data_IF_691071712015
#
_entry.id   IF_691071712015
#
_cell.length_a   1.000
_cell.length_b   1.000
_cell.length_c   1.000
_cell.angle_alpha   90.00
_cell.angle_beta   90.00
_cell.angle_gamma   90.00
#
_symmetry.space_group_name_H-M   'P 1'
#
loop_
_entity.id
_entity.type
_entity.pdbx_description
1 polymer ?
#
# COMPACT_ATOMS: atom_id res chain seq x y z
N UNK A 1 37.93 21.22 14.30
CA UNK A 1 37.01 22.00 14.96
C UNK A 1 35.71 22.02 14.16
N UNK A 2 34.48 21.00 14.59
CA UNK A 2 33.37 20.61 14.40
C UNK A 2 32.02 21.79 14.35
N UNK A 3 32.27 22.49 13.45
CA UNK A 3 31.09 23.68 13.47
C UNK A 3 29.87 22.66 13.36
N UNK A 4 29.24 23.14 14.31
CA UNK A 4 27.38 22.44 14.42
C UNK A 4 26.27 23.45 13.76
N UNK A 5 26.29 22.61 11.93
CA UNK A 5 25.20 23.59 11.11
C UNK A 5 24.08 23.24 11.70
N UNK A 6 22.99 24.32 11.63
CA UNK A 6 21.81 24.26 12.32
C UNK A 6 20.99 23.49 11.56
N UNK A 7 20.23 22.44 12.18
CA UNK A 7 18.49 22.37 11.78
C UNK A 7 18.04 21.92 10.82
N UNK A 8 18.16 21.54 9.74
CA UNK A 8 17.66 20.87 8.52
C UNK A 8 17.13 19.54 9.06
N UNK A 9 15.67 19.65 8.72
CA UNK A 9 15.52 18.01 8.61
C UNK A 9 16.26 17.45 8.00
N UNK A 10 16.81 16.83 8.15
CA UNK A 10 17.53 15.56 7.56
C UNK A 10 16.92 14.46 6.94
N UNK A 11 17.03 14.55 5.59
CA UNK A 11 15.76 13.45 4.79
C UNK A 11 16.65 12.62 5.18
N UNK A 12 15.60 11.53 5.52
CA UNK A 12 16.09 10.53 6.23
C UNK A 12 16.60 9.62 4.55
N UNK A 13 17.59 8.44 4.89
CA UNK A 13 18.19 7.81 3.84
C UNK A 13 17.08 7.26 3.37
N UNK A 14 16.02 6.85 3.42
CA UNK A 14 15.19 5.88 2.93
C UNK A 14 14.13 6.77 1.94
N UNK A 15 14.30 8.30 2.64
CA UNK A 15 13.75 8.91 1.63
C UNK A 15 14.15 9.47 0.80
N UNK A 16 15.55 9.70 0.93
CA UNK A 16 16.56 10.14 -0.45
C UNK A 16 16.43 8.78 -1.25
N UNK A 17 16.85 7.58 -1.05
CA UNK A 17 16.34 6.20 -1.66
C UNK A 17 14.77 6.25 -2.57
N UNK A 18 13.92 6.52 -2.08
CA UNK A 18 12.77 6.85 -2.84
C UNK A 18 12.71 7.93 -3.69
N UNK A 19 13.30 9.08 -3.15
CA UNK A 19 13.79 10.39 -4.41
C UNK A 19 14.51 9.44 -5.64
N UNK A 20 15.40 8.75 -5.62
CA UNK A 20 16.25 7.84 -6.27
C UNK A 20 15.80 7.36 -7.42
N UNK A 21 14.70 6.43 -6.84
CA UNK A 21 13.79 5.34 -7.32
C UNK A 21 13.20 6.13 -8.17
N UNK A 22 11.96 7.32 -7.63
CA UNK A 22 11.14 8.07 -8.10
C UNK A 22 11.73 8.61 -9.86
N UNK A 23 12.84 9.18 -9.17
CA UNK A 23 13.80 9.55 -10.54
C UNK A 23 14.08 8.80 -11.55
N UNK A 24 14.74 7.44 -11.06
CA UNK A 24 14.62 6.72 -11.68
C UNK A 24 13.13 5.84 -12.73
N UNK A 25 12.98 5.66 -12.63
CA UNK A 25 11.32 5.54 -12.50
C UNK A 25 10.54 6.83 -13.98
N UNK A 26 10.99 7.77 -13.46
CA UNK A 26 10.47 8.93 -14.47
C UNK A 26 11.30 8.73 -15.58
N UNK A 27 12.49 8.92 -15.58
CA UNK A 27 13.27 8.86 -16.46
C UNK A 27 13.16 7.66 -17.64
N UNK A 28 13.43 6.60 -16.89
CA UNK A 28 12.82 5.48 -17.36
C UNK A 28 11.35 5.06 -18.36
N UNK A 29 10.10 5.82 -17.83
CA UNK A 29 9.01 6.17 -18.25
C UNK A 29 9.65 7.30 -19.51
N UNK A 30 9.98 8.40 -19.42
CA UNK A 30 10.10 9.50 -20.30
C UNK A 30 10.61 9.06 -21.70
N UNK A 31 11.76 7.84 -21.24
CA UNK A 31 12.57 7.41 -22.35
C UNK A 31 11.74 5.83 -23.04
N UNK A 32 10.65 5.60 -22.85
CA UNK A 32 10.16 4.34 -23.15
C UNK A 32 9.01 5.07 -24.00
N UNK A 33 8.87 5.39 -25.22
CA UNK A 33 8.29 6.06 -26.04
C UNK A 33 6.46 5.36 -26.23
N UNK A 34 6.75 4.14 -26.53
CA UNK A 34 5.75 3.34 -26.41
C UNK A 34 4.52 3.67 -25.12
N UNK A 35 5.10 3.49 -23.97
CA UNK A 35 4.52 3.70 -22.39
C UNK A 35 4.31 4.94 -22.53
N UNK A 36 5.31 6.15 -22.86
CA UNK A 36 4.68 7.49 -22.60
C UNK A 36 3.62 7.90 -23.52
N UNK A 37 3.37 7.58 -24.46
CA UNK A 37 2.57 7.49 -25.85
C UNK A 37 1.10 6.94 -25.02
N UNK A 38 1.39 5.68 -24.36
CA UNK A 38 0.25 5.26 -23.80
C UNK A 38 -0.44 6.05 -22.84
N UNK A 39 0.17 6.22 -21.47
CA UNK A 39 0.10 7.16 -20.62
C UNK A 39 -0.37 8.60 -21.18
N UNK A 40 0.12 9.18 -21.92
CA UNK A 40 -0.62 10.43 -22.48
C UNK A 40 -1.86 10.62 -23.20
N UNK A 41 -2.08 8.99 -23.66
CA UNK A 41 -3.04 9.30 -24.54
C UNK A 41 -2.71 9.70 -26.17
N UNK A 42 -1.41 9.47 -26.27
CA UNK A 42 -0.98 10.45 -27.71
C UNK A 42 -0.82 11.87 -27.98
N UNK A 43 -0.95 12.38 -26.51
CA UNK A 43 -0.93 13.83 -26.82
C UNK A 43 0.41 14.27 -26.74
N UNK A 44 0.96 14.44 -27.98
CA UNK A 44 2.36 15.26 -28.29
C UNK A 44 2.86 16.18 -27.21
N UNK A 45 1.99 17.46 -27.16
CA UNK A 45 2.47 18.52 -26.22
C UNK A 45 2.77 17.64 -24.91
N UNK A 46 1.91 16.60 -24.46
CA UNK A 46 2.28 16.40 -22.72
C UNK A 46 3.28 15.28 -22.97
N UNK A 47 3.94 14.61 -23.83
CA UNK A 47 4.83 13.83 -24.10
C UNK A 47 6.51 14.63 -23.99
N UNK A 48 6.29 15.79 -25.56
CA UNK A 48 7.10 16.53 -25.21
C UNK A 48 7.42 17.10 -23.64
N UNK A 49 6.16 17.61 -22.64
CA UNK A 49 6.46 18.13 -21.61
C UNK A 49 7.39 17.63 -20.53
N UNK A 50 7.07 15.90 -20.55
CA UNK A 50 6.83 15.27 -19.90
C UNK A 50 8.85 14.69 -20.20
N UNK A 51 9.14 14.65 -21.00
CA UNK A 51 10.57 14.44 -21.78
C UNK A 51 11.70 15.57 -21.56
N UNK A 52 10.85 16.71 -21.55
CA UNK A 52 11.62 18.22 -20.99
C UNK A 52 11.27 18.04 -19.26
N UNK A 53 10.86 17.46 -18.52
CA UNK A 53 10.55 17.24 -17.17
C UNK A 53 11.92 16.38 -16.66
N UNK A 54 11.85 15.18 -17.27
CA UNK A 54 12.45 14.08 -17.30
C UNK A 54 14.41 14.27 -17.35
N UNK A 55 14.11 15.17 -18.40
CA UNK A 55 16.05 16.18 -18.61
C UNK A 55 16.35 16.25 -17.29
N UNK A 56 15.55 17.30 -17.02
CA UNK A 56 15.80 17.90 -15.65
C UNK A 56 15.94 16.77 -14.29
N UNK A 57 14.77 15.86 -14.26
CA UNK A 57 14.83 14.51 -13.33
C UNK A 57 15.92 14.01 -13.52
N UNK A 58 16.77 13.73 -14.60
CA UNK A 58 17.92 13.23 -14.98
C UNK A 58 19.40 13.64 -14.42
N UNK A 59 19.32 14.73 -14.35
CA UNK A 59 20.10 15.97 -13.79
C UNK A 59 20.90 15.70 -12.76
N UNK A 60 19.57 15.85 -11.81
CA UNK A 60 18.88 15.51 -10.47
C UNK A 60 19.32 14.16 -10.10
N UNK A 61 19.21 13.42 -10.65
CA UNK A 61 19.17 12.12 -10.55
C UNK A 61 20.53 11.38 -10.28
N UNK A 62 21.34 11.88 -11.48
CA UNK A 62 23.12 11.87 -11.40
C UNK A 62 23.39 12.79 -10.14
N UNK A 63 23.14 13.80 -9.87
CA UNK A 63 24.04 14.37 -8.86
C UNK A 63 23.32 13.59 -7.37
N UNK A 64 22.57 13.14 -7.35
CA UNK A 64 21.85 12.38 -5.96
C UNK A 64 22.96 10.73 -6.36
N UNK A 65 23.41 10.33 -7.48
CA UNK A 65 23.65 9.04 -7.77
C UNK A 65 25.27 9.30 -7.41
N UNK A 66 26.02 10.31 -7.57
CA UNK A 66 27.30 10.83 -7.58
C UNK A 66 27.99 10.08 -6.03
N UNK A 67 27.07 10.30 -4.84
CA UNK A 67 27.32 9.50 -3.34
C UNK A 67 27.20 8.10 -3.57
N UNK A 68 27.95 7.59 -4.11
CA UNK A 68 28.19 6.04 -4.01
C UNK A 68 27.55 5.22 -2.78
N UNK A 69 27.86 5.99 -1.23
CA UNK A 69 27.66 5.14 -0.23
C UNK A 69 26.03 4.95 -0.37
N UNK A 70 25.15 6.30 -0.14
CA UNK A 70 23.83 6.54 -0.86
C UNK A 70 23.48 5.43 -1.92
N UNK A 71 23.85 5.24 -2.88
CA UNK A 71 23.87 4.88 -4.07
C UNK A 71 23.66 2.83 -3.45
N UNK A 72 24.39 2.20 -2.42
CA UNK A 72 25.02 1.51 -2.32
C UNK A 72 23.70 1.23 -1.11
N UNK A 73 23.72 2.20 -0.36
CA UNK A 73 22.51 1.95 0.81
C UNK A 73 20.66 1.66 -0.35
N UNK A 74 20.77 2.53 -1.25
CA UNK A 74 19.79 2.80 -1.91
C UNK A 74 19.46 1.67 -2.22
N UNK A 75 20.60 0.71 -3.05
CA UNK A 75 19.97 -0.74 -3.79
C UNK A 75 19.29 -1.46 -2.90
N UNK A 76 19.83 -1.66 -1.71
CA UNK A 76 19.38 -2.65 -0.47
C UNK A 76 17.65 -2.19 0.13
N UNK A 77 17.71 -0.88 0.13
CA UNK A 77 16.19 -0.72 0.38
C UNK A 77 15.38 -0.73 -0.70
N UNK A 78 15.57 -0.38 -2.17
CA UNK A 78 14.87 -0.66 -2.97
C UNK A 78 14.56 -1.58 -3.56
N UNK A 79 15.68 -2.81 -3.22
CA UNK A 79 15.18 -4.36 -3.46
C UNK A 79 14.16 -4.50 -2.19
N UNK A 80 14.28 -4.38 -1.28
CA UNK A 80 13.34 -4.73 0.37
C UNK A 80 11.87 -4.09 -0.48
N UNK A 81 12.37 -2.72 -1.12
CA UNK A 81 10.51 -1.91 -1.10
C UNK A 81 10.15 -2.70 -2.13
N UNK A 82 11.02 -2.96 -2.96
CA UNK A 82 10.35 -4.01 -4.41
C UNK A 82 9.88 -4.99 -4.02
N UNK A 83 10.07 -5.48 -3.40
CA UNK A 83 9.86 -6.88 -2.67
C UNK A 83 8.82 -6.91 -2.11
N UNK A 84 8.31 -5.56 -1.01
CA UNK A 84 7.23 -5.42 -0.04
C UNK A 84 6.28 -4.84 -1.09
N UNK A 85 6.65 -3.97 -2.43
CA UNK A 85 5.29 -3.49 -3.70
C UNK A 85 4.68 -4.77 -4.45
N UNK A 86 5.76 -5.78 -4.64
CA UNK A 86 5.13 -6.96 -5.26
C UNK A 86 4.06 -8.42 -4.25
N UNK A 87 4.59 -8.22 -2.94
CA UNK A 87 3.66 -8.71 -2.07
C UNK A 87 2.48 -8.30 -2.05
N UNK A 88 2.36 -6.66 -1.92
CA UNK A 88 1.37 -5.49 -1.51
C UNK A 88 0.46 -6.19 -3.10
N UNK A 89 1.12 -6.13 -4.27
CA UNK A 89 0.25 -6.00 -5.69
C UNK A 89 -0.11 -7.53 -5.42
N UNK A 90 0.53 -9.18 -4.91
CA UNK A 90 -0.13 -10.47 -4.83
C UNK A 90 -1.12 -10.20 -4.32
N UNK A 91 -1.52 -9.80 -3.11
CA UNK A 91 -2.63 -9.95 -2.58
C UNK A 91 -3.79 -8.54 -3.06
N UNK A 92 -3.08 -7.56 -3.77
CA UNK A 92 -4.48 -6.34 -4.56
C UNK A 92 -5.06 -7.41 -5.43
N UNK A 93 -4.05 -8.08 -5.88
CA UNK A 93 -4.77 -9.25 -7.28
C UNK A 93 -5.70 -9.98 -6.77
N UNK A 94 -5.47 -10.82 -5.88
CA UNK A 94 -6.00 -11.90 -5.20
C UNK A 94 -7.33 -11.50 -4.75
N UNK A 95 -7.69 -10.30 -3.99
CA UNK A 95 -8.69 -9.41 -3.48
C UNK A 95 -9.47 -8.99 -4.78
N UNK A 96 -9.08 -8.69 -5.91
CA UNK A 96 -9.32 -7.86 -7.07
C UNK A 96 -10.16 -9.36 -7.82
N UNK A 97 -9.71 -10.15 -8.01
CA UNK A 97 -10.09 -11.57 -8.49
C UNK A 97 -11.02 -12.49 -7.63
N UNK A 98 -11.01 -12.17 -5.90
CA UNK A 98 -12.45 -12.85 -5.63
C UNK A 98 -13.30 -11.97 -5.22
N UNK A 99 -13.31 -10.38 -5.65
CA UNK A 99 -14.24 -9.74 -5.60
C UNK A 99 -15.04 -9.53 -7.49
N UNK A 100 -13.77 -9.99 -8.32
CA UNK A 100 -14.86 -10.60 -9.77
C UNK A 100 -15.11 -11.95 -9.76
N UNK A 101 -15.34 -12.78 -9.03
CA UNK A 101 -15.68 -13.94 -8.88
C UNK A 101 -16.67 -14.03 -8.55
N UNK A 102 -17.03 -13.22 -7.34
CA UNK A 102 -18.75 -12.74 -6.38
C UNK A 102 -19.45 -12.09 -7.03
N UNK A 103 -19.95 -12.70 -7.99
CA UNK A 103 -21.42 -11.78 -8.63
C UNK A 103 -22.04 -11.06 -7.50
N UNK A 104 -22.89 -11.05 -6.53
CA UNK A 104 -22.96 -10.65 -5.80
C UNK A 104 -22.93 -9.34 -5.50
N UNK A 105 -21.44 -9.26 -4.94
CA UNK A 105 -20.97 -8.05 -4.47
C UNK A 105 -20.38 -7.32 -5.50
N UNK A 106 -20.05 -7.61 -6.57
CA UNK A 106 -19.90 -7.14 -8.02
C UNK A 106 -20.85 -6.49 -8.36
N UNK A 107 -22.24 -6.90 -8.13
CA UNK A 107 -23.25 -6.69 -9.08
C UNK A 107 -23.81 -5.68 -8.25
N UNK A 108 -23.52 -5.27 -6.62
CA UNK A 108 -24.44 -4.22 -6.01
C UNK A 108 -23.03 -3.23 -6.21
N UNK A 109 -22.13 -3.42 -6.36
CA UNK A 109 -20.64 -2.40 -6.62
C UNK A 109 -20.60 -1.36 -7.96
N UNK A 110 -21.42 -2.20 -8.92
CA UNK A 110 -21.42 -2.09 -10.44
C UNK A 110 -23.20 -1.13 -10.47
N UNK A 111 -23.83 -1.24 -9.86
CA UNK A 111 -25.13 -0.92 -9.87
C UNK A 111 -26.31 -1.77 -10.91
N UNK A 112 -25.63 -3.04 -11.05
CA UNK A 112 -26.07 -4.22 -11.84
C UNK A 112 -26.44 -3.79 -12.99
N UNK A 113 -24.72 -2.90 -13.54
CA UNK A 113 -24.44 -2.83 -14.98
C UNK A 113 -24.05 -3.81 -15.32
N UNK A 114 -24.36 -4.47 -16.55
CA UNK A 114 -23.57 -5.66 -16.97
C UNK A 114 -22.27 -5.01 -17.52
N UNK A 115 -21.89 -4.07 -18.13
CA UNK A 115 -21.52 -3.81 -18.88
C UNK A 115 -19.95 -3.51 -18.01
N UNK A 116 -20.02 -2.52 -17.25
CA UNK A 116 -19.19 -2.78 -16.27
C UNK A 116 -18.88 -3.83 -15.41
N UNK A 117 -19.54 -4.79 -15.40
CA UNK A 117 -19.72 -6.38 -14.54
C UNK A 117 -18.47 -6.95 -15.92
N UNK A 118 -19.03 -6.86 -16.89
CA UNK A 118 -17.75 -7.54 -17.68
C UNK A 118 -16.59 -7.54 -18.30
N UNK A 119 -16.65 -5.68 -18.14
CA UNK A 119 -15.28 -4.97 -17.91
C UNK A 119 -14.58 -5.79 -16.92
N UNK A 120 -15.27 -5.23 -15.62
CA UNK A 120 -14.15 -5.64 -14.28
C UNK A 120 -13.53 -7.25 -14.33
N UNK A 121 -14.55 -8.10 -14.98
CA UNK A 121 -14.49 -9.93 -15.07
C UNK A 121 -13.24 -10.11 -16.61
N UNK A 122 -13.08 -9.21 -17.17
CA UNK A 122 -12.11 -8.98 -18.26
C UNK A 122 -10.82 -8.75 -17.80
N UNK A 123 -10.84 -7.64 -16.97
CA UNK A 123 -9.98 -7.05 -16.16
C UNK A 123 -9.54 -8.18 -15.14
N UNK A 124 -10.32 -9.26 -14.62
CA UNK A 124 -10.14 -10.08 -13.41
C UNK A 124 -9.04 -10.94 -14.41
N UNK A 125 -9.03 -11.49 -15.28
CA UNK A 125 -8.57 -12.52 -15.94
C UNK A 125 -7.08 -11.99 -16.10
N UNK A 126 -7.36 -11.14 -16.90
CA UNK A 126 -5.70 -10.59 -16.86
C UNK A 126 -5.19 -10.48 -15.74
N UNK A 127 -5.68 -10.17 -14.48
CA UNK A 127 -4.95 -9.97 -13.37
C UNK A 127 -4.81 -11.52 -12.87
N UNK A 128 -5.15 -12.07 -13.34
CA UNK A 128 -4.95 -13.93 -12.76
C UNK A 128 -4.06 -14.28 -13.60
N UNK A 129 -3.72 -13.96 -14.94
CA UNK A 129 -2.56 -14.14 -15.65
C UNK A 129 -1.01 -14.03 -14.50
N UNK A 130 -1.45 -12.31 -14.54
CA UNK A 130 0.22 -11.59 -13.44
C UNK A 130 0.02 -12.05 -12.01
N UNK A 131 -1.14 -12.15 -11.62
CA UNK A 131 -1.06 -13.18 -10.03
C UNK A 131 0.21 -14.39 -10.23
N UNK A 132 -0.72 -15.42 -11.61
CA UNK A 132 -0.08 -16.54 -11.68
C UNK A 132 1.66 -16.36 -11.31
N UNK A 133 2.12 -15.44 -12.48
CA UNK A 133 3.42 -14.98 -12.77
C UNK A 133 4.25 -14.38 -11.39
N UNK A 134 3.30 -13.73 -10.27
CA UNK A 134 3.61 -13.27 -9.32
C UNK A 134 4.25 -14.24 -8.07
N UNK A 135 3.35 -15.48 -7.82
CA UNK A 135 2.84 -16.85 -7.20
C UNK A 135 3.96 -17.61 -7.41
N UNK A 136 4.13 -17.80 -8.89
CA UNK A 136 5.58 -18.57 -9.23
C UNK A 136 6.75 -18.60 -8.42
N UNK A 137 6.81 -17.22 -7.75
CA UNK A 137 8.60 -16.98 -7.49
C UNK A 137 8.48 -16.99 -5.96
N UNK A 138 9.33 -18.42 -5.82
CA UNK A 138 9.13 -18.52 -4.75
C UNK A 138 9.64 -17.79 -3.28
N UNK A 139 10.66 -16.79 -3.83
CA UNK A 139 11.26 -16.16 -3.03
C UNK A 139 10.53 -15.03 -2.48
N UNK A 140 9.48 -14.33 -3.43
CA UNK A 140 8.50 -13.58 -3.11
C UNK A 140 7.97 -14.26 -1.99
N UNK A 141 7.30 -15.68 -2.44
CA UNK A 141 5.96 -15.93 -1.50
C UNK A 141 6.85 -16.66 -0.31
N UNK A 142 7.65 -16.89 -0.21
CA UNK A 142 8.31 -17.06 1.09
C UNK A 142 8.96 -15.71 2.04
N UNK A 143 8.49 -14.46 1.33
CA UNK A 143 8.74 -13.02 1.97
C UNK A 143 7.15 -12.40 2.31
N UNK A 144 5.88 -13.05 1.48
CA UNK A 144 5.16 -12.14 1.81
C UNK A 144 3.89 -12.30 2.98
N UNK A 145 4.01 -13.62 3.83
CA UNK A 145 3.64 -13.78 5.06
C UNK A 145 4.03 -12.13 5.51
N UNK A 146 5.03 -12.23 6.00
CA UNK A 146 5.85 -11.12 7.22
C UNK A 146 5.42 -10.11 6.57
N UNK A 147 4.99 -9.52 5.17
CA UNK A 147 4.85 -8.02 4.33
C UNK A 147 3.08 -7.87 5.24
N UNK A 148 2.77 -8.79 4.74
CA UNK A 148 1.29 -9.07 4.96
C UNK A 148 0.73 -8.95 6.14
N UNK A 149 1.42 -9.27 7.21
CA UNK A 149 1.27 -9.27 8.47
C UNK A 149 1.58 -7.40 9.07
N UNK A 150 2.73 -7.04 8.58
CA UNK A 150 3.27 -5.53 8.48
C UNK A 150 2.27 -5.15 8.36
N UNK A 151 1.65 -5.17 6.93
CA UNK A 151 0.78 -4.40 6.43
C UNK A 151 -0.65 -4.18 7.31
N UNK A 152 -1.37 -5.73 7.84
CA UNK A 152 -2.57 -6.19 8.60
C UNK A 152 -2.34 -4.84 9.73
N UNK A 153 -1.27 -4.84 10.28
CA UNK A 153 -0.86 -3.99 11.58
C UNK A 153 -0.64 -2.81 11.46
N UNK A 154 -0.31 -2.33 10.34
CA UNK A 154 -0.52 -1.22 9.53
C UNK A 154 -2.28 -0.36 9.40
N UNK A 155 -2.70 -1.22 8.80
CA UNK A 155 -4.54 -1.37 8.32
C UNK A 155 -5.14 -1.08 9.69
N UNK A 156 -5.00 -1.99 10.46
CA UNK A 156 -5.26 -1.84 12.02
C UNK A 156 -5.24 0.02 12.73
N UNK A 157 -3.93 0.29 12.59
CA UNK A 157 -3.78 1.53 12.93
C UNK A 157 -4.05 2.43 12.16
N UNK A 158 -4.35 2.43 11.06
CA UNK A 158 -5.40 3.59 9.61
C UNK A 158 -6.82 3.54 10.16
N UNK A 159 -7.56 2.06 10.78
CA UNK A 159 -8.61 1.86 11.17
C UNK A 159 -9.01 2.87 12.24
N UNK A 160 -7.94 3.02 13.18
CA UNK A 160 -7.72 3.17 14.61
C UNK A 160 -7.90 5.07 14.15
N UNK A 161 -7.03 5.76 13.67
CA UNK A 161 -6.83 6.80 13.26
C UNK A 161 -7.94 7.79 12.78
N UNK A 162 -8.45 6.61 11.35
CA UNK A 162 -9.86 6.93 11.23
C UNK A 162 -11.14 6.96 11.84
N UNK A 163 -11.58 6.02 12.66
CA UNK A 163 -12.31 6.37 13.64
C UNK A 163 -12.20 6.86 14.79
N UNK A 164 -10.85 7.38 15.05
CA UNK A 164 -10.21 9.15 15.95
C UNK A 164 -11.28 10.69 15.14
N UNK A 165 -10.98 10.47 13.94
CA UNK A 165 -10.97 11.65 13.30
C UNK A 165 -12.46 11.56 12.95
N UNK A 166 -13.13 10.25 12.66
CA UNK A 166 -14.48 10.80 12.08
C UNK A 166 -15.57 10.71 13.68
N UNK A 167 -15.28 10.37 15.00
CA UNK A 167 -15.39 10.81 16.22
C UNK A 167 -15.11 12.43 16.62
N UNK A 168 -13.99 13.06 15.97
CA UNK A 168 -14.34 14.18 16.24
C UNK A 168 -15.00 15.56 15.35
N UNK A 169 -16.08 15.84 16.33
CA UNK A 169 -16.97 16.54 15.14
C UNK A 169 -16.56 17.68 14.27
N UNK A 170 -15.50 18.59 15.14
CA UNK A 170 -14.74 19.71 14.36
C UNK A 170 -13.64 18.75 13.34
N UNK A 171 -12.98 18.10 13.35
CA UNK A 171 -12.52 17.32 11.82
C UNK A 171 -13.22 17.15 11.17
N UNK A 172 -14.12 16.14 11.34
CA UNK A 172 -15.51 15.89 10.74
C UNK A 172 -16.60 16.80 9.89
N UNK A 173 -16.39 17.67 10.57
CA UNK A 173 -17.06 19.44 10.11
C UNK A 173 -16.25 20.13 8.85
N UNK A 174 -14.81 20.26 9.43
CA UNK A 174 -13.78 20.15 8.33
C UNK A 174 -13.87 19.93 7.32
N UNK A 175 -13.81 18.11 7.11
CA UNK A 175 -13.68 17.23 5.95
C UNK A 175 -14.81 17.70 5.08
N UNK A 176 -16.44 17.71 6.02
CA UNK A 176 -17.02 17.79 5.30
C UNK A 176 -17.80 19.20 4.38
N UNK A 177 -17.19 20.01 5.00
CA UNK A 177 -17.36 21.34 5.00
C UNK A 177 -18.95 21.64 5.33
N UNK A 178 -19.34 21.29 6.54
CA UNK A 178 -20.69 21.06 7.23
C UNK A 178 -21.59 20.67 6.85
N UNK A 179 -20.83 19.72 5.11
CA UNK A 179 -22.12 18.91 5.02
C UNK A 179 -22.81 17.91 5.79
N UNK A 180 -24.09 17.96 6.71
CA UNK A 180 -24.09 16.78 7.19
C UNK A 180 -24.49 15.59 6.57
N UNK A 181 -25.27 15.15 5.70
CA UNK A 181 -25.28 13.50 4.90
C UNK A 181 -23.61 13.40 4.62
N UNK A 182 -22.37 14.05 4.31
CA UNK A 182 -21.56 13.79 3.75
C UNK A 182 -20.52 12.51 5.83
N UNK A 183 -21.16 13.30 6.22
CA UNK A 183 -20.99 13.64 8.04
C UNK A 183 -21.32 12.28 8.40
N UNK A 184 -22.65 12.23 8.21
CA UNK A 184 -23.50 10.81 8.36
C UNK A 184 -22.45 9.65 7.90
N UNK A 185 -22.70 9.62 6.52
CA UNK A 185 -21.95 8.56 5.92
C UNK A 185 -20.56 7.99 6.37
N UNK A 186 -19.97 9.03 6.77
CA UNK A 186 -18.47 8.76 7.35
C UNK A 186 -18.79 8.50 8.67
N UNK A 187 -19.43 8.51 9.14
CA UNK A 187 -20.03 8.28 10.70
C UNK A 187 -20.31 6.29 10.86
N UNK A 188 -21.45 6.61 9.69
CA UNK A 188 -21.67 5.23 9.63
C UNK A 188 -20.48 4.06 9.32
N UNK A 189 -19.67 4.51 8.41
CA UNK A 189 -18.50 3.90 7.68
C UNK A 189 -17.39 4.18 8.67
N UNK A 190 -17.60 4.87 10.02
CA UNK A 190 -16.79 4.59 11.66
C UNK A 190 -16.96 3.75 12.36
N UNK A 191 -18.24 3.43 11.88
CA UNK A 191 -19.24 2.03 12.83
C UNK A 191 -18.75 0.98 11.55
N UNK A 192 -18.56 0.95 11.13
CA UNK A 192 -18.24 -0.65 10.55
C UNK A 192 -16.62 -0.59 10.84
N UNK A 193 -15.79 0.36 10.86
CA UNK A 193 -14.25 0.16 10.66
C UNK A 193 -14.41 0.32 12.29
N UNK A 194 -15.03 0.71 13.26
CA UNK A 194 -15.10 -0.05 14.34
C UNK A 194 -15.38 -1.42 14.54
N UNK A 195 -16.39 -1.78 14.07
CA UNK A 195 -16.54 -3.41 14.13
C UNK A 195 -15.25 -4.12 13.89
N UNK A 196 -14.64 -3.67 12.35
CA UNK A 196 -13.95 -4.53 12.11
C UNK A 196 -12.32 -4.67 13.15
N UNK A 197 -12.50 -3.24 13.44
CA UNK A 197 -10.96 -3.40 13.94
C UNK A 197 -11.21 -4.23 15.53
N UNK A 198 -12.63 -4.11 16.42
CA UNK A 198 -12.76 -4.77 17.58
C UNK A 198 -12.89 -6.31 16.95
N UNK A 199 -12.99 -6.95 16.14
CA UNK A 199 -13.05 -8.03 15.35
C UNK A 199 -11.33 -8.34 15.28
N UNK A 200 -10.55 -7.85 14.55
CA UNK A 200 -9.07 -7.84 14.40
C UNK A 200 -8.06 -7.42 16.16
N UNK A 201 -8.87 -6.86 16.94
CA UNK A 201 -8.52 -6.78 18.45
C UNK A 201 -8.74 -8.06 19.12
N UNK A 202 -9.25 -8.37 18.80
CA UNK A 202 -9.99 -9.74 19.78
C UNK A 202 -9.04 -10.94 19.42
N UNK A 203 -8.31 -11.09 17.96
CA UNK A 203 -7.15 -12.17 17.98
C UNK A 203 -5.84 -11.77 18.19
N UNK A 204 -6.01 -12.29 19.81
CA UNK A 204 -4.37 -12.73 20.47
C UNK A 204 -3.38 -12.97 19.54
N UNK A 205 -2.96 -13.59 18.77
CA UNK A 205 -1.90 -14.10 17.91
C UNK A 205 -1.62 -12.74 16.86
N UNK A 206 -2.89 -12.66 16.67
CA UNK A 206 -2.26 -10.77 15.63
C UNK A 206 -1.64 -9.94 16.28
N UNK A 207 -2.72 -9.69 17.84
CA UNK A 207 -1.77 -8.79 18.49
C UNK A 207 -0.30 -8.41 19.06
N UNK A 208 -0.54 -10.01 19.35
CA UNK A 208 1.06 -10.21 19.76
C UNK A 208 1.75 -9.73 18.40
N UNK A 209 1.79 -10.58 17.86
CA UNK A 209 2.78 -10.33 16.44
C UNK A 209 2.38 -8.75 15.81
N UNK A 210 1.89 -8.21 15.93
CA UNK A 210 1.59 -6.40 15.42
C UNK A 210 2.28 -5.79 16.73
N UNK A 211 2.60 -6.48 17.94
CA UNK A 211 3.21 -5.82 18.80
C UNK A 211 4.37 -6.11 18.83
N UNK A 212 5.35 -7.04 18.29
CA UNK A 212 5.94 -7.46 17.83
C UNK A 212 6.97 -6.55 17.26
N UNK A 213 6.08 -6.20 16.01
CA UNK A 213 6.33 -5.54 15.27
C UNK A 213 6.35 -3.83 15.66
N UNK A 214 6.74 -3.39 16.38
CA UNK A 214 6.75 -1.72 17.46
C UNK A 214 5.11 -1.50 16.68
N UNK A 215 3.90 -2.21 16.36
CA UNK A 215 2.73 -1.32 15.81
C UNK A 215 2.08 -1.09 17.26
N UNK A 216 2.05 -1.87 18.14
CA UNK A 216 1.74 -1.91 19.71
C UNK A 216 1.27 -0.46 20.01
N UNK A 217 0.46 0.37 19.84
CA UNK A 217 0.18 1.73 20.11
C UNK A 217 0.82 2.21 20.92
N UNK A 218 2.06 2.48 20.61
CA UNK A 218 2.75 3.71 21.60
C UNK A 218 1.93 4.74 22.26
N UNK A 219 1.23 4.65 23.47
CA UNK A 219 0.54 5.64 24.31
C UNK A 219 2.06 6.03 24.42
N UNK A 220 2.76 7.13 23.99
CA UNK A 220 3.69 8.07 24.44
C UNK A 220 5.28 6.89 24.49
N UNK A 221 6.22 8.33 23.65
CA UNK A 221 7.97 7.80 23.63
C UNK A 221 8.62 6.84 22.91
N UNK A 222 8.60 7.28 21.72
CA UNK A 222 10.07 7.19 21.24
C UNK A 222 10.81 5.70 21.26
N UNK A 223 11.75 6.31 20.14
CA UNK A 223 13.21 5.10 20.52
C UNK A 223 12.70 3.28 19.48
N UNK A 224 13.63 3.43 18.55
CA UNK A 224 14.68 3.26 17.67
C UNK A 224 14.62 2.29 16.77
N UNK A 225 15.23 2.34 15.77
CA UNK A 225 15.38 1.10 14.99
C UNK A 225 16.23 -0.23 15.06
N UNK A 226 15.83 -1.32 14.72
CA UNK A 226 16.86 -2.55 14.50
C UNK A 226 16.45 -3.68 14.74
N UNK A 227 17.18 -5.02 14.30
CA UNK A 227 17.42 -6.51 14.52
C UNK A 227 15.66 -6.89 13.84
N UNK A 228 15.87 -7.95 12.37
CA UNK A 228 15.02 -8.91 12.49
C UNK A 228 15.42 -10.37 13.40
N UNK A 229 14.00 -10.62 13.60
CA UNK A 229 14.32 -12.41 13.61
C UNK A 229 13.30 -13.16 12.72
N UNK A 230 13.84 -13.93 11.88
CA UNK A 230 12.96 -14.78 11.37
C UNK A 230 12.09 -15.59 12.27
N UNK A 231 10.98 -15.61 11.76
CA UNK A 231 10.05 -16.83 12.48
C UNK A 231 9.51 -17.41 11.40
N UNK A 232 9.45 -18.71 11.51
CA UNK A 232 8.88 -20.27 10.58
C UNK A 232 7.56 -19.63 10.34
N UNK A 233 7.91 -19.51 9.22
CA UNK A 233 5.84 -19.09 8.33
C UNK A 233 5.46 -20.48 8.42
N UNK A 234 4.08 -21.02 9.05
CA UNK A 234 2.99 -22.23 8.78
C UNK A 234 2.71 -22.15 7.79
N UNK A 235 2.76 -22.99 6.79
CA UNK A 235 1.62 -22.77 5.76
C UNK A 235 -0.09 -23.11 5.71
N UNK A 236 -0.58 -21.72 6.12
CA UNK A 236 -2.20 -21.94 5.65
C UNK A 236 -2.51 -21.74 4.63
N UNK A 237 -3.26 -21.86 3.99
CA UNK A 237 -3.91 -21.92 2.79
C UNK A 237 -5.12 -20.62 3.25
N UNK A 238 -5.01 -19.02 2.99
CA UNK A 238 -5.59 -18.18 3.44
C UNK A 238 -6.94 -17.72 2.55
N UNK A 239 -7.81 -17.62 3.37
CA UNK A 239 -9.59 -17.12 2.34
C UNK A 239 -9.50 -15.93 2.72
N UNK A 240 -9.27 -15.21 1.37
CA UNK A 240 -9.64 -13.41 1.36
C UNK A 240 -10.92 -13.30 2.13
N UNK A 241 -10.94 -12.30 3.20
CA UNK A 241 -12.82 -12.03 3.58
C UNK A 241 -12.62 -10.16 3.15
N UNK A 242 -13.34 -10.00 2.04
CA UNK A 242 -13.33 -8.92 1.30
C UNK A 242 -14.49 -7.94 2.32
N UNK A 243 -13.91 -7.28 3.13
CA UNK A 243 -14.64 -6.34 3.99
C UNK A 243 -14.80 -4.93 3.60
N UNK A 244 -15.83 -4.59 3.26
CA UNK A 244 -15.88 -3.64 2.50
C UNK A 244 -16.51 -2.42 3.66
N UNK A 245 -15.26 -1.35 3.93
CA UNK A 245 -15.75 0.16 4.68
C UNK A 245 -15.86 0.47 3.55
N UNK A 246 -16.91 1.47 3.27
CA UNK A 246 -17.38 2.45 2.41
C UNK A 246 -16.68 1.97 1.08
N UNK A 247 -15.63 3.43 0.39
CA UNK A 247 -14.89 3.71 -0.69
C UNK A 247 -14.12 2.58 -0.45
N UNK A 248 -13.41 2.68 0.79
CA UNK A 248 -12.34 1.89 0.71
C UNK A 248 -12.36 0.27 1.27
N UNK A 249 -11.67 -0.60 -0.20
CA UNK A 249 -11.37 -2.07 0.16
C UNK A 249 -10.17 -1.94 1.12
N UNK A 250 -10.48 -2.82 1.75
CA UNK A 250 -9.34 -3.28 2.84
C UNK A 250 -9.86 -4.42 2.81
N UNK A 251 -8.50 -5.25 2.17
CA UNK A 251 -8.97 -6.74 2.12
C UNK A 251 -8.09 -7.61 2.99
N UNK A 252 -8.94 -7.81 4.12
CA UNK A 252 -8.44 -8.57 4.90
C UNK A 252 -8.16 -9.96 4.50
N UNK A 253 -7.05 -10.67 4.50
CA UNK A 253 -6.86 -12.10 4.34
C UNK A 253 -7.24 -12.51 5.65
N UNK A 254 -8.47 -13.07 6.25
CA UNK A 254 -9.04 -13.64 7.41
C UNK A 254 -7.80 -15.01 7.17
N UNK A 255 -6.67 -14.72 8.49
CA UNK A 255 -5.85 -16.29 8.59
C UNK A 255 -6.81 -17.49 9.49
N UNK A 256 -7.62 -18.25 8.23
CA UNK A 256 -8.16 -19.23 9.05
C UNK A 256 -7.26 -20.36 9.26
N UNK A 257 -6.66 -20.08 10.74
CA UNK A 257 -6.02 -21.44 11.28
C UNK A 257 -7.09 -22.54 11.08
N UNK A 258 -6.97 -23.05 10.23
CA UNK A 258 -7.05 -24.88 10.03
C UNK A 258 -6.35 -25.31 11.28
N UNK A 259 -6.72 -25.68 13.12
CA UNK A 259 -6.38 -26.71 13.65
C UNK A 259 -6.45 -27.70 13.30
N UNK A 260 -5.26 -28.70 12.27
CA UNK A 260 -5.47 -30.06 12.57
C UNK A 260 -4.08 -30.77 12.66
#
# INVERSE_FOLDING_TARGET
TSAAAKGDKAVSEKSQCKQIRKLQQFVDLASNTTKLQEVTNNNATKVAQLQAEASAAATKLTTMQSNATLVSACAIINASEEQEDRCEETFELQAFIALASNTTALAAKTDNNATKIAAIQAKASTAATKLQALTSNSTLQAACPAILQKDQCKGMKQLEKFIAKANNQTVLDKATKGNSTKADKIKAEAVQAQAKLTELQSNKTFMDACAALGMAGKTGKGIDSGASTEAAATTGKSSATLVQVGNIQVTMLSTILVVA
#
